data_IF_999677785733
#
_entry.id   IF_999677785733
#
_cell.length_a   1.000
_cell.length_b   1.000
_cell.length_c   1.000
_cell.angle_alpha   90.00
_cell.angle_beta   90.00
_cell.angle_gamma   90.00
#
_symmetry.space_group_name_H-M   'P 1'
#
loop_
_entity.id
_entity.type
_entity.pdbx_description
1 polymer ?
#
# COMPACT_ATOMS: atom_id res chain seq x y z
N UNK A 1 -10.44 18.76 -7.23
CA UNK A 1 -10.33 17.27 -7.05
C UNK A 1 -9.40 16.27 -6.63
N UNK A 2 -9.90 15.55 -5.40
CA UNK A 2 -9.27 14.59 -4.58
C UNK A 2 -8.42 13.74 -5.78
N UNK A 3 -7.77 13.71 -6.25
CA UNK A 3 -7.06 12.08 -6.64
C UNK A 3 -6.83 11.57 -6.08
N UNK A 4 -7.71 10.21 -6.35
CA UNK A 4 -7.62 8.58 -5.39
C UNK A 4 -6.23 8.27 -5.60
N UNK A 5 -5.85 7.51 -4.72
CA UNK A 5 -5.06 6.41 -4.38
C UNK A 5 -4.55 5.86 -5.91
N UNK A 6 -3.51 6.11 -6.25
CA UNK A 6 -3.20 4.85 -7.44
C UNK A 6 -2.74 3.54 -6.71
N UNK A 7 -3.53 2.46 -7.21
CA UNK A 7 -3.29 1.07 -6.84
C UNK A 7 -2.81 0.96 -8.25
N UNK A 8 -1.42 0.19 -8.44
CA UNK A 8 -0.88 -0.12 -9.54
C UNK A 8 -0.03 -1.92 -8.90
N UNK A 9 -1.20 -2.64 -8.36
CA UNK A 9 -1.19 -4.15 -8.11
C UNK A 9 -2.24 -4.70 -8.23
N UNK A 10 -2.39 -6.32 -8.67
CA UNK A 10 -2.79 -7.20 -8.95
C UNK A 10 -4.29 -6.99 -8.49
N UNK A 11 -3.81 -6.97 -6.51
CA UNK A 11 -4.60 -7.84 -5.54
C UNK A 11 -6.00 -6.54 -5.62
N UNK A 12 -6.97 -7.29 -4.91
CA UNK A 12 -8.36 -6.41 -4.67
C UNK A 12 -8.65 -6.27 -3.04
N UNK A 13 -7.74 -7.40 -2.56
CA UNK A 13 -7.35 -7.19 -0.85
C UNK A 13 -5.78 -7.76 -0.45
N UNK A 14 -5.68 -6.89 1.06
CA UNK A 14 -4.80 -6.92 1.73
C UNK A 14 -4.51 -8.41 1.91
N UNK A 15 -5.17 -9.35 2.08
CA UNK A 15 -4.91 -11.04 2.49
C UNK A 15 -4.45 -11.50 1.04
N UNK A 16 -4.79 -11.06 0.01
CA UNK A 16 -4.52 -11.62 -1.65
C UNK A 16 -3.13 -11.64 -1.72
N UNK A 17 -2.58 -10.15 -0.97
CA UNK A 17 -1.05 -9.87 -1.19
C UNK A 17 -0.36 -10.30 -0.66
N UNK A 18 -0.73 -10.33 1.03
CA UNK A 18 -0.16 -10.92 1.83
C UNK A 18 0.13 -11.98 1.64
N UNK A 19 -1.08 -13.09 1.24
CA UNK A 19 -0.30 -14.23 0.98
C UNK A 19 0.57 -14.49 -0.18
N UNK A 20 0.25 -13.74 -1.42
CA UNK A 20 1.32 -14.05 -2.43
C UNK A 20 2.70 -13.90 -2.07
N UNK A 21 2.76 -13.18 -0.86
CA UNK A 21 4.06 -12.88 -0.18
C UNK A 21 4.41 -11.56 -0.88
N UNK A 22 4.34 -11.20 -2.00
CA UNK A 22 4.82 -9.75 -2.35
C UNK A 22 4.68 -8.71 -1.06
N UNK A 23 5.83 -8.07 -1.37
CA UNK A 23 6.16 -6.61 -0.66
C UNK A 23 5.15 -5.79 -0.83
N UNK A 24 4.90 -4.90 -0.25
CA UNK A 24 3.76 -3.41 -0.51
C UNK A 24 4.92 -2.23 -0.92
N UNK A 25 5.25 -1.70 -1.53
CA UNK A 25 5.59 -0.03 -1.90
C UNK A 25 4.82 0.97 -1.79
N UNK A 26 4.89 1.60 -0.89
CA UNK A 26 3.68 3.06 -0.82
C UNK A 26 4.45 4.02 -0.99
N UNK A 27 4.33 4.42 -1.94
CA UNK A 27 4.78 6.07 -2.38
C UNK A 27 4.22 7.27 -2.18
N UNK A 28 4.16 8.09 -1.38
CA UNK A 28 3.33 9.69 -1.37
C UNK A 28 3.46 10.40 -2.58
N UNK A 29 2.95 11.79 -2.98
CA UNK A 29 2.85 12.47 -4.02
C UNK A 29 4.16 13.37 -3.47
N UNK A 30 4.50 13.26 -1.96
CA UNK A 30 5.31 14.49 -2.07
C UNK A 30 7.15 13.74 -2.01
N UNK A 31 7.01 12.50 -2.94
CA UNK A 31 8.22 11.92 -2.83
C UNK A 31 8.58 10.88 -1.77
N UNK A 32 8.55 10.86 -0.50
CA UNK A 32 8.56 10.00 0.52
C UNK A 32 8.05 8.42 -0.06
N UNK A 33 8.27 7.56 -0.15
CA UNK A 33 8.32 6.13 0.10
C UNK A 33 8.57 4.75 1.20
N UNK A 34 7.82 3.94 1.33
CA UNK A 34 8.32 2.99 1.85
C UNK A 34 7.98 1.45 1.45
N UNK A 35 8.82 0.60 1.66
CA UNK A 35 8.24 -0.53 1.33
C UNK A 35 7.85 -1.39 2.73
N UNK A 36 7.47 -2.11 2.63
CA UNK A 36 6.52 -3.10 3.65
C UNK A 36 6.48 -4.04 3.64
N UNK A 37 7.64 -5.19 4.35
CA UNK A 37 7.17 -6.60 3.62
C UNK A 37 5.92 -7.21 4.30
N UNK A 38 5.34 -8.31 3.58
CA UNK A 38 4.30 -8.66 3.18
C UNK A 38 3.41 -9.26 4.44
N UNK A 39 4.60 -10.18 4.95
CA UNK A 39 4.21 -10.27 6.48
C UNK A 39 3.40 -9.58 7.52
N UNK A 40 3.54 -8.10 7.55
CA UNK A 40 3.38 -6.91 8.32
C UNK A 40 2.07 -5.99 7.79
N UNK A 41 1.80 -6.43 6.51
CA UNK A 41 0.73 -5.57 5.73
C UNK A 41 -0.74 -6.01 6.25
N UNK A 42 -1.20 -7.02 6.86
CA UNK A 42 -2.29 -7.23 7.65
C UNK A 42 -2.09 -6.62 9.13
N UNK A 43 -0.98 -6.55 10.00
CA UNK A 43 -0.98 -6.04 10.99
C UNK A 43 -0.49 -4.20 10.51
N UNK A 44 0.03 -3.81 9.75
CA UNK A 44 -0.28 -2.65 9.74
C UNK A 44 -1.79 -1.84 9.54
N UNK A 45 -2.25 -2.21 8.11
CA UNK A 45 -3.99 -2.13 8.32
C UNK A 45 -4.87 -2.62 8.99
N UNK A 46 -4.64 -2.85 10.33
CA UNK A 46 -5.08 -3.60 11.18
C UNK A 46 -6.34 -4.32 10.90
N UNK A 47 -6.15 -5.37 10.06
CA UNK A 47 -6.59 -6.80 9.40
C UNK A 47 -7.15 -6.39 7.71
N UNK A 48 -7.51 -7.60 7.38
CA UNK A 48 -7.83 -7.34 5.77
C UNK A 48 -9.06 -6.45 5.29
N UNK A 49 -9.14 -6.58 3.94
CA UNK A 49 -10.25 -5.14 3.29
C UNK A 49 -9.51 -5.49 2.03
N UNK A 50 -10.39 -5.01 1.27
CA UNK A 50 -10.47 -4.03 0.11
C UNK A 50 -8.84 -3.17 0.17
N UNK A 51 -8.13 -3.01 -0.85
CA UNK A 51 -6.97 -2.23 -1.22
C UNK A 51 -6.89 -1.00 -0.93
N UNK A 52 -7.82 -0.73 -1.54
CA UNK A 52 -8.56 1.12 -2.14
C UNK A 52 -9.02 1.20 -0.65
N UNK A 53 -9.66 0.97 0.05
CA UNK A 53 -10.32 1.43 1.16
C UNK A 53 -9.42 2.18 2.20
N UNK A 54 -8.36 1.24 2.18
CA UNK A 54 -6.90 0.78 3.31
C UNK A 54 -6.28 2.49 2.82
N UNK A 55 -5.75 2.12 1.75
CA UNK A 55 -4.64 3.24 0.87
C UNK A 55 -5.03 4.40 1.24
N UNK A 56 -6.63 4.80 1.01
CA UNK A 56 -7.08 6.28 0.90
C UNK A 56 -6.97 6.69 2.40
N UNK A 57 -6.88 6.29 3.36
CA UNK A 57 -6.54 5.97 4.85
C UNK A 57 -5.50 6.76 5.07
N UNK A 58 -4.47 6.76 4.82
CA UNK A 58 -2.71 6.93 4.68
C UNK A 58 -2.72 8.02 4.54
N UNK A 59 -1.95 8.33 6.14
CA UNK A 59 -1.41 9.74 5.91
C UNK A 59 0.10 9.67 5.66
N UNK A 60 1.00 10.46 5.08
CA UNK A 60 2.37 10.70 5.11
C UNK A 60 2.57 11.12 6.14
N UNK A 61 3.45 10.92 6.96
CA UNK A 61 4.06 11.80 8.00
C UNK A 61 5.17 13.00 7.58
N UNK A 62 4.78 13.05 6.50
CA UNK A 62 6.09 13.49 5.76
C UNK A 62 4.91 15.44 5.55
N UNK A 63 4.65 15.41 4.69
CA UNK A 63 3.28 16.40 4.06
C UNK A 63 1.96 16.41 4.64
N UNK A 64 1.68 15.03 5.90
CA UNK A 64 0.55 15.51 6.32
C UNK A 64 -0.72 14.69 5.28
N UNK A 65 -0.51 14.54 4.08
CA UNK A 65 -1.90 14.60 3.25
C UNK A 65 -2.26 13.08 3.19
N UNK A 66 -3.53 13.06 3.21
CA UNK A 66 -4.53 11.56 3.00
C UNK A 66 -5.02 11.17 1.30
N UNK A 67 -5.09 10.20 1.23
CA UNK A 67 -5.03 9.62 -0.07
C UNK A 67 -4.82 9.95 -1.41
N UNK A 68 -3.23 10.46 -1.05
CA UNK A 68 -2.62 10.94 -2.33
C UNK A 68 -1.27 10.01 -2.11
N UNK A 69 -1.62 8.63 -1.72
CA UNK A 69 -0.50 7.92 -1.76
C UNK A 69 -0.63 6.83 -3.29
N UNK A 70 0.48 6.59 -4.00
CA UNK A 70 0.63 5.53 -4.72
C UNK A 70 0.76 4.36 -4.32
N UNK A 71 0.41 2.78 -4.58
CA UNK A 71 0.62 1.53 -3.86
C UNK A 71 0.72 0.44 -5.17
N UNK A 72 2.02 0.13 -5.43
CA UNK A 72 2.47 -1.13 -6.10
C UNK A 72 3.08 -1.89 -5.18
N UNK A 73 3.37 -3.88 -5.91
CA UNK A 73 3.85 -4.62 -4.83
C UNK A 73 5.35 -4.28 -5.68
N UNK A 74 5.56 -5.04 -5.20
CA UNK A 74 7.40 -5.54 -5.09
C UNK A 74 7.28 -6.78 -5.28
N UNK A 75 7.58 -7.54 -6.28
CA UNK A 75 7.80 -8.78 -5.93
C UNK A 75 9.28 -9.38 -5.54
N UNK A 76 9.34 -9.94 -4.41
CA UNK A 76 10.25 -10.92 -4.14
C UNK A 76 10.70 -11.53 -5.16
N UNK A 77 11.52 -11.52 -5.48
CA UNK A 77 12.84 -11.85 -6.86
C UNK A 77 13.07 -13.09 -5.96
N UNK A 78 12.59 -14.19 -6.13
CA UNK A 78 12.77 -15.67 -5.75
C UNK A 78 14.20 -16.11 -5.93
N UNK A 79 15.02 -15.43 -5.50
CA UNK A 79 16.23 -15.98 -5.77
C UNK A 79 16.66 -17.64 -6.08
#
# INVERSE_FOLDING_TARGET
MSKRPTIEAPYKTLGEWAADRADMRIACVCGRSMNMPAGQILERFHGDGDVASKVIRLRCRGCGRRGHASVSSVPILRR
#
